data_IF_506225424783
#
_entry.id   IF_506225424783
#
_cell.length_a   1.000
_cell.length_b   1.000
_cell.length_c   1.000
_cell.angle_alpha   90.00
_cell.angle_beta   90.00
_cell.angle_gamma   90.00
#
_symmetry.space_group_name_H-M   'P 1'
#
loop_
_entity.id
_entity.type
_entity.pdbx_description
1 polymer ?
#
# COMPACT_ATOMS: atom_id res chain seq x y z
N UNK A 1 22.08 0.71 14.13
CA UNK A 1 20.65 1.22 13.39
C UNK A 1 20.56 2.00 12.18
N UNK A 2 21.34 3.10 12.06
CA UNK A 2 20.96 4.00 11.31
C UNK A 2 21.45 3.89 10.05
N UNK A 3 22.91 2.71 9.96
CA UNK A 3 23.54 2.27 8.55
C UNK A 3 22.62 1.59 7.97
N UNK A 4 21.61 0.60 8.41
CA UNK A 4 20.88 -0.66 7.72
C UNK A 4 19.95 0.45 7.47
N UNK A 5 19.09 1.00 8.05
CA UNK A 5 17.73 2.15 7.51
C UNK A 5 18.62 2.75 6.08
N UNK A 6 19.52 3.55 6.07
CA UNK A 6 20.36 3.99 5.23
C UNK A 6 20.17 3.39 3.93
N UNK A 7 21.01 2.06 3.94
CA UNK A 7 20.27 1.32 3.07
C UNK A 7 19.56 0.67 2.36
N UNK A 8 18.68 0.66 3.48
CA UNK A 8 16.83 0.12 2.97
C UNK A 8 16.33 1.00 1.92
N UNK A 9 16.80 2.52 2.67
CA UNK A 9 16.05 3.71 1.87
C UNK A 9 16.79 4.02 0.55
N UNK A 10 18.22 3.50 0.29
CA UNK A 10 18.64 3.43 -1.07
C UNK A 10 18.44 2.49 -2.17
N UNK A 11 18.02 1.34 -1.20
CA UNK A 11 17.41 0.32 -2.21
C UNK A 11 15.86 0.55 -2.62
N UNK A 12 15.27 1.51 -2.35
CA UNK A 12 13.75 1.47 -2.43
C UNK A 12 13.25 2.84 -2.79
N UNK A 13 14.30 3.83 -3.44
CA UNK A 13 14.00 4.93 -3.87
C UNK A 13 13.23 5.40 -5.12
N UNK A 14 13.68 3.91 -6.01
CA UNK A 14 13.05 4.25 -7.29
C UNK A 14 11.61 4.22 -7.26
N UNK A 15 11.19 3.04 -6.07
CA UNK A 15 9.41 2.47 -5.66
C UNK A 15 9.15 3.84 -5.22
N UNK A 16 9.78 4.68 -3.96
CA UNK A 16 9.40 5.47 -3.69
C UNK A 16 8.94 6.92 -4.39
N UNK A 17 10.16 7.21 -5.26
CA UNK A 17 9.87 7.99 -6.47
C UNK A 17 8.93 7.95 -7.64
N UNK A 18 8.51 6.60 -7.43
CA UNK A 18 7.47 5.65 -8.77
C UNK A 18 6.14 6.74 -7.54
N UNK A 19 5.86 6.10 -6.56
CA UNK A 19 4.04 6.37 -5.40
C UNK A 19 4.51 8.23 -5.60
N UNK A 20 5.59 8.58 -5.41
CA UNK A 20 5.59 10.10 -5.23
C UNK A 20 5.07 10.71 -6.64
N UNK A 21 6.00 9.80 -7.82
CA UNK A 21 5.20 10.80 -9.10
C UNK A 21 3.74 10.36 -9.41
N UNK A 22 3.39 9.10 -8.97
CA UNK A 22 1.92 8.56 -8.63
C UNK A 22 1.13 9.67 -8.22
N UNK A 23 1.53 10.33 -6.69
CA UNK A 23 0.69 11.32 -6.07
C UNK A 23 0.68 12.66 -6.42
N UNK A 24 1.53 12.62 -7.54
CA UNK A 24 1.49 14.11 -8.25
C UNK A 24 0.57 14.18 -9.56
N UNK A 25 0.73 12.64 -10.08
CA UNK A 25 -0.21 12.58 -10.87
C UNK A 25 -1.70 12.87 -10.16
N UNK A 26 -2.15 12.52 -9.39
CA UNK A 26 -3.23 12.36 -8.05
C UNK A 26 -3.47 14.04 -7.99
N UNK A 27 -2.79 14.66 -7.66
CA UNK A 27 -2.88 16.30 -7.25
C UNK A 27 -3.05 17.03 -8.36
N UNK A 28 -2.29 16.66 -9.61
CA UNK A 28 -2.96 17.38 -10.97
C UNK A 28 -4.02 16.94 -11.30
N UNK A 29 -4.35 15.81 -11.41
CA UNK A 29 -5.99 15.58 -11.90
C UNK A 29 -7.15 16.19 -10.78
N UNK A 30 -6.96 16.42 -9.36
CA UNK A 30 -7.86 16.95 -8.47
C UNK A 30 -7.56 18.88 -8.95
N UNK A 31 -6.47 18.96 -8.89
CA UNK A 31 -6.40 20.63 -9.07
C UNK A 31 -6.85 20.89 -10.71
N UNK A 32 -7.58 20.16 -11.87
CA UNK A 32 -7.61 20.21 -13.22
C UNK A 32 -9.34 19.84 -12.77
N UNK A 33 -9.88 19.13 -12.44
CA UNK A 33 -10.96 18.54 -11.73
C UNK A 33 -11.35 20.15 -11.08
N UNK A 34 -10.81 20.74 -10.21
CA UNK A 34 -11.19 21.84 -9.42
C UNK A 34 -11.19 23.07 -10.39
N UNK A 35 -10.67 23.38 -11.42
CA UNK A 35 -10.89 24.24 -12.60
C UNK A 35 -11.63 24.20 -13.26
N UNK A 36 -11.71 22.43 -13.91
CA UNK A 36 -12.57 22.15 -14.88
C UNK A 36 -13.55 21.20 -14.07
N UNK A 37 -14.78 21.65 -13.91
CA UNK A 37 -15.82 20.47 -13.03
C UNK A 37 -16.43 19.49 -14.28
N UNK A 38 -16.44 20.03 -15.04
CA UNK A 38 -16.80 18.67 -16.07
C UNK A 38 -15.88 17.67 -16.15
N UNK A 39 -14.87 18.00 -15.70
CA UNK A 39 -13.73 16.53 -15.60
C UNK A 39 -13.76 15.62 -14.55
N UNK A 40 -14.72 15.92 -13.41
CA UNK A 40 -15.67 15.55 -12.13
C UNK A 40 -15.57 13.91 -12.82
N UNK A 41 -15.01 13.02 -11.77
CA UNK A 41 -14.82 11.83 -11.67
C UNK A 41 -13.69 10.96 -12.08
N UNK A 42 -12.38 11.36 -12.65
CA UNK A 42 -11.55 10.67 -12.52
C UNK A 42 -10.99 10.38 -11.10
N UNK A 43 -10.44 11.33 -10.50
CA UNK A 43 -10.01 10.92 -9.03
C UNK A 43 -10.79 10.19 -8.23
N UNK A 44 -12.38 10.28 -8.22
CA UNK A 44 -12.98 9.28 -7.59
C UNK A 44 -13.19 8.10 -8.17
N UNK A 45 -12.97 8.02 -9.19
CA UNK A 45 -12.67 6.23 -9.73
C UNK A 45 -11.20 5.41 -9.36
N UNK A 46 -10.58 6.52 -9.60
CA UNK A 46 -8.97 6.73 -9.17
C UNK A 46 -8.15 6.44 -7.91
N UNK A 47 -9.41 7.08 -6.89
CA UNK A 47 -9.43 7.10 -5.50
C UNK A 47 -8.63 5.89 -4.62
N UNK A 48 -9.18 4.85 -4.35
CA UNK A 48 -8.79 3.51 -4.15
C UNK A 48 -7.67 2.34 -5.01
N UNK A 49 -6.74 3.33 -5.83
CA UNK A 49 -5.69 2.64 -6.52
C UNK A 49 -4.21 2.49 -5.83
N UNK A 50 -4.32 3.49 -5.01
CA UNK A 50 -2.94 3.89 -3.93
C UNK A 50 -2.45 2.27 -3.70
N UNK A 51 -3.61 1.61 -2.89
CA UNK A 51 -3.04 0.28 -2.31
C UNK A 51 -2.36 -0.70 -3.55
N UNK A 52 -3.33 -1.04 -4.61
CA UNK A 52 -3.17 -1.51 -5.63
C UNK A 52 -1.52 -1.01 -6.11
N UNK A 53 -1.57 0.36 -6.79
CA UNK A 53 -0.05 0.78 -6.64
C UNK A 53 1.06 0.89 -5.90
N UNK A 54 0.65 0.66 -4.08
CA UNK A 54 1.41 0.29 -3.17
C UNK A 54 2.42 -1.41 -3.55
N UNK A 55 0.98 -2.10 -3.57
CA UNK A 55 0.98 -3.63 -3.65
C UNK A 55 2.01 -3.83 -4.63
N UNK A 56 1.98 -3.20 -6.28
CA UNK A 56 2.44 -3.73 -7.22
C UNK A 56 4.02 -3.19 -7.35
N UNK A 57 4.00 -2.05 -7.21
CA UNK A 57 5.44 -1.21 -7.36
C UNK A 57 6.25 -1.07 -6.40
N UNK A 58 6.02 -1.41 -5.15
CA UNK A 58 6.65 -1.57 -4.02
C UNK A 58 6.46 -2.51 -3.18
N UNK A 59 5.52 -3.32 -2.66
CA UNK A 59 5.68 -4.59 -2.11
C UNK A 59 6.32 -5.91 -2.42
N UNK A 60 5.55 -6.09 -3.91
CA UNK A 60 5.70 -7.07 -4.91
C UNK A 60 7.46 -7.40 -4.95
N UNK A 61 7.77 -6.18 -5.66
CA UNK A 61 9.38 -6.01 -5.66
C UNK A 61 10.77 -6.15 -4.47
N UNK A 62 9.72 -5.90 -3.19
CA UNK A 62 10.56 -5.40 -2.47
C UNK A 62 11.92 -6.51 -1.89
N UNK A 63 10.96 -7.49 -1.96
CA UNK A 63 11.57 -8.82 -1.54
C UNK A 63 11.98 -9.69 -2.39
N UNK A 64 11.09 -9.93 -3.70
CA UNK A 64 11.57 -10.89 -5.02
C UNK A 64 13.13 -9.93 -5.58
N UNK A 65 13.02 -8.99 -5.88
CA UNK A 65 14.52 -8.28 -6.67
C UNK A 65 15.72 -8.63 -5.52
N UNK A 66 15.65 -8.41 -4.50
CA UNK A 66 16.90 -9.27 -3.82
C UNK A 66 16.86 -10.60 -3.81
N UNK A 67 15.61 -11.15 -3.83
CA UNK A 67 16.31 -12.66 -4.41
C UNK A 67 16.79 -12.80 -5.53
N UNK A 68 16.01 -12.16 -6.46
CA UNK A 68 16.57 -12.27 -8.57
C UNK A 68 18.03 -11.58 -8.36
N UNK A 69 18.56 -10.82 -7.13
CA UNK A 69 19.93 -10.04 -8.07
C UNK A 69 20.87 -10.66 -6.73
N UNK A 70 20.14 -11.76 -5.99
CA UNK A 70 21.39 -12.29 -4.67
C UNK A 70 21.51 -11.54 -3.49
N UNK A 71 21.56 -10.05 -3.88
CA UNK A 71 22.06 -9.39 -2.84
C UNK A 71 21.83 -9.88 -1.21
N UNK A 72 20.57 -10.00 -0.86
CA UNK A 72 20.19 -10.19 0.36
C UNK A 72 21.73 -11.62 1.12
N UNK A 73 22.51 -12.13 0.26
CA UNK A 73 23.28 -13.03 0.88
C UNK A 73 24.68 -12.31 1.08
N UNK A 74 24.84 -11.19 0.75
CA UNK A 74 25.98 -10.09 0.48
C UNK A 74 25.62 -9.76 2.33
N UNK A 75 24.36 -8.88 2.61
CA UNK A 75 23.90 -8.64 3.78
C UNK A 75 23.72 -9.55 4.76
N UNK A 76 23.85 -10.98 4.20
CA UNK A 76 23.96 -11.87 5.23
C UNK A 76 25.21 -12.25 6.24
N UNK A 77 26.19 -12.38 5.26
CA UNK A 77 27.59 -12.56 5.48
C UNK A 77 28.51 -11.08 6.33
N UNK A 78 27.31 -10.22 6.49
CA UNK A 78 28.01 -9.02 7.11
C UNK A 78 27.62 -8.86 8.43
N UNK A 79 27.75 -9.91 9.19
CA UNK A 79 26.73 -10.82 10.68
C UNK A 79 25.43 -9.38 10.78
N UNK A 80 24.97 -9.14 9.91
CA UNK A 80 22.94 -8.57 10.07
C UNK A 80 22.61 -9.89 9.76
N UNK A 81 21.59 -10.15 11.04
CA UNK A 81 20.52 -10.78 11.08
C UNK A 81 19.39 -10.87 10.27
N UNK A 82 18.77 -11.79 9.94
CA UNK A 82 18.12 -12.03 8.35
C UNK A 82 16.39 -11.29 9.66
N UNK A 83 16.51 -11.49 10.44
CA UNK A 83 15.83 -10.34 11.13
C UNK A 83 15.71 -8.43 11.09
N UNK A 84 16.66 -8.67 11.28
CA UNK A 84 17.34 -7.37 11.68
C UNK A 84 17.08 -6.58 10.21
N UNK A 85 17.32 -7.26 8.95
CA UNK A 85 17.31 -7.15 8.20
C UNK A 85 16.10 -6.74 7.74
N UNK A 86 15.15 -7.54 7.84
CA UNK A 86 13.95 -7.31 7.12
C UNK A 86 12.76 -6.92 7.76
N UNK A 87 13.25 -6.27 9.12
CA UNK A 87 12.55 -4.82 10.36
C UNK A 87 12.97 -3.69 9.79
N UNK A 88 14.11 -3.65 8.66
CA UNK A 88 14.96 -2.26 8.29
C UNK A 88 14.29 -2.29 7.02
N UNK A 89 13.84 -2.29 6.22
CA UNK A 89 13.52 -2.97 5.22
C UNK A 89 12.07 -2.63 4.64
N UNK A 90 11.19 -3.27 5.81
CA UNK A 90 9.74 -3.24 6.34
C UNK A 90 9.35 -1.98 6.84
N UNK A 91 10.41 -1.75 7.91
CA UNK A 91 10.24 -0.35 8.59
C UNK A 91 9.88 1.11 7.42
N UNK A 92 11.12 0.79 6.40
CA UNK A 92 11.31 2.14 5.47
C UNK A 92 10.13 2.04 4.67
N UNK A 93 9.67 0.62 4.16
CA UNK A 93 8.73 0.95 3.04
C UNK A 93 7.46 0.49 4.11
N UNK A 94 6.95 0.66 4.89
CA UNK A 94 5.93 0.62 5.78
C UNK A 94 5.56 2.38 6.22
N UNK A 95 6.83 3.06 6.59
CA UNK A 95 6.65 4.24 6.83
C UNK A 95 6.60 5.17 5.40
N UNK A 96 7.12 4.91 4.02
CA UNK A 96 6.49 5.51 2.95
C UNK A 96 5.16 5.12 2.96
N UNK A 97 4.59 3.93 2.75
CA UNK A 97 3.62 3.61 2.61
C UNK A 97 2.20 4.78 3.31
N UNK A 98 2.50 4.46 4.41
CA UNK A 98 1.73 5.26 5.49
C UNK A 98 1.80 6.93 5.22
N UNK A 99 3.26 7.26 4.81
CA UNK A 99 3.58 8.72 4.23
C UNK A 99 2.63 8.95 3.06
N UNK A 100 2.48 8.04 1.68
CA UNK A 100 1.64 8.12 0.92
C UNK A 100 0.40 7.99 0.95
N UNK A 101 -0.21 7.00 1.79
CA UNK A 101 -1.24 7.33 2.19
C UNK A 101 -1.90 8.29 3.04
N UNK A 102 -1.36 8.87 4.10
CA UNK A 102 -1.37 10.66 4.47
C UNK A 102 -1.71 11.70 3.44
N UNK A 103 -0.40 11.66 2.06
CA UNK A 103 -0.29 12.65 1.35
C UNK A 103 -1.65 12.45 0.76
N UNK A 104 -2.02 11.04 -0.19
CA UNK A 104 -3.08 11.27 -1.19
C UNK A 104 -4.49 11.46 -0.08
N UNK A 105 -4.86 11.13 1.02
CA UNK A 105 -6.01 11.57 1.62
C UNK A 105 -6.44 12.95 2.38
N UNK A 106 -4.49 13.67 1.92
CA UNK A 106 -5.00 14.95 2.20
C UNK A 106 -5.73 15.67 1.03
N UNK A 107 -4.89 15.16 -0.46
CA UNK A 107 -4.70 15.68 -1.72
C UNK A 107 -6.59 15.33 -1.70
N UNK A 108 -7.07 14.57 -1.28
CA UNK A 108 -8.54 13.81 -2.27
C UNK A 108 -9.35 14.33 -1.01
N UNK A 109 -9.41 14.68 0.52
CA UNK A 109 -10.27 15.74 1.15
C UNK A 109 -10.25 17.04 0.69
N UNK A 110 -9.11 17.72 0.39
CA UNK A 110 -9.09 18.82 -0.07
C UNK A 110 -10.05 19.07 -1.44
N UNK A 111 -9.81 18.30 -2.37
CA UNK A 111 -10.25 17.99 -4.03
C UNK A 111 -11.95 17.65 -4.05
N UNK A 112 -11.64 16.64 -3.44
CA UNK A 112 -13.46 16.16 -3.56
C UNK A 112 -14.54 16.69 -2.46
N UNK A 113 -15.08 16.90 -3.02
CA UNK A 113 -16.77 17.36 -2.49
C UNK A 113 -17.28 16.71 -1.10
N UNK A 114 -18.05 17.40 -0.06
CA UNK A 114 -18.41 16.64 1.31
C UNK A 114 -19.43 15.74 0.44
N UNK A 115 -19.33 14.82 2.18
CA UNK A 115 -20.04 13.41 1.30
C UNK A 115 -21.75 13.83 1.33
N UNK A 116 -22.10 14.94 1.00
CA UNK A 116 -23.60 14.98 0.21
C UNK A 116 -24.66 14.37 0.96
N UNK A 117 -24.49 13.64 2.07
CA UNK A 117 -25.34 12.88 3.41
C UNK A 117 -25.04 11.04 2.95
N UNK A 118 -24.00 11.10 1.80
CA UNK A 118 -23.48 9.49 1.77
C UNK A 118 -22.14 9.52 2.12
N UNK A 119 -21.74 9.02 3.26
CA UNK A 119 -20.14 8.82 3.80
C UNK A 119 -20.16 7.70 3.28
N UNK A 120 -20.88 6.60 3.01
CA UNK A 120 -20.34 5.11 2.82
C UNK A 120 -20.24 5.36 0.82
N UNK A 121 -20.02 6.36 -0.10
CA UNK A 121 -19.97 6.51 -1.26
C UNK A 121 -18.21 6.36 -1.27
N UNK A 122 -17.87 5.61 -2.57
CA UNK A 122 -16.84 4.82 -2.86
C UNK A 122 -15.85 5.92 -2.69
N UNK A 123 -15.43 7.04 -3.40
CA UNK A 123 -14.22 8.45 -3.00
C UNK A 123 -14.41 8.66 -2.00
N UNK A 124 -15.46 9.10 -1.22
CA UNK A 124 -15.40 9.63 0.20
C UNK A 124 -14.70 8.61 0.91
N UNK A 125 -15.40 7.37 1.49
CA UNK A 125 -15.26 6.75 2.16
C UNK A 125 -13.44 5.69 1.85
N UNK A 126 -13.07 5.79 0.81
CA UNK A 126 -11.60 5.24 0.49
C UNK A 126 -10.67 6.85 0.62
N UNK A 127 -10.96 8.18 0.47
CA UNK A 127 -10.10 9.06 1.07
C UNK A 127 -10.53 9.64 2.48
N UNK A 128 -11.30 9.26 3.29
CA UNK A 128 -11.40 9.32 4.87
C UNK A 128 -11.19 9.05 5.40
N UNK A 129 -10.79 9.42 6.85
CA UNK A 129 -10.99 7.83 8.07
C UNK A 129 -9.78 7.76 8.15
N UNK A 130 -9.41 6.29 8.53
CA UNK A 130 -8.54 5.54 8.76
C UNK A 130 -7.93 4.48 7.99
N UNK A 131 -9.19 4.03 7.09
CA UNK A 131 -9.17 2.53 6.45
C UNK A 131 -8.16 2.76 5.45
N UNK A 132 -7.90 4.43 4.74
CA UNK A 132 -6.81 4.31 3.35
C UNK A 132 -5.50 3.67 4.43
N UNK A 133 -4.75 3.98 5.52
CA UNK A 133 -3.55 3.72 6.09
C UNK A 133 -3.67 2.11 6.22
N UNK A 134 -4.57 1.30 6.65
CA UNK A 134 -4.73 -0.31 7.14
C UNK A 134 -4.82 -0.51 5.37
N UNK A 135 -5.49 -0.21 4.46
CA UNK A 135 -5.05 -0.78 3.04
C UNK A 135 -4.10 -0.50 2.46
N UNK A 136 -3.19 0.34 2.83
CA UNK A 136 -1.64 0.72 2.46
C UNK A 136 -0.74 -0.54 2.82
N UNK A 137 -0.72 -0.67 4.29
CA UNK A 137 -0.05 -1.62 5.31
C UNK A 137 -0.08 -2.97 4.83
N UNK A 138 -1.71 -3.43 4.59
CA UNK A 138 -1.93 -4.36 4.00
C UNK A 138 -1.57 -4.73 2.58
N UNK A 139 -1.56 -3.90 1.53
CA UNK A 139 -1.41 -3.95 0.20
C UNK A 139 0.00 -4.27 0.24
N UNK A 140 0.71 -3.27 1.19
CA UNK A 140 2.19 -3.32 1.53
C UNK A 140 2.84 -5.03 1.60
N UNK A 141 2.33 -5.38 2.67
CA UNK A 141 2.75 -6.74 3.43
C UNK A 141 2.22 -7.68 2.63
N UNK A 142 0.88 -7.68 1.64
CA UNK A 142 0.45 -8.72 0.95
C UNK A 142 1.58 -9.21 -0.72
N UNK A 143 2.27 -7.64 -1.53
CA UNK A 143 2.95 -7.78 -1.96
C UNK A 143 4.35 -8.06 -1.64
N UNK A 144 4.44 -8.06 -0.60
CA UNK A 144 5.82 -8.60 0.22
C UNK A 144 5.85 -9.92 0.50
N UNK A 145 4.46 -10.70 0.81
CA UNK A 145 4.66 -12.05 1.19
C UNK A 145 4.73 -13.10 -0.57
N UNK A 146 3.81 -11.85 -1.15
CA UNK A 146 4.44 -12.66 -2.80
C UNK A 146 5.30 -12.60 -3.23
N UNK A 147 5.87 -11.53 -2.93
CA UNK A 147 7.53 -11.36 -3.49
C UNK A 147 8.60 -12.61 -3.13
N UNK A 148 8.26 -12.43 -1.37
CA UNK A 148 8.94 -13.39 -0.30
C UNK A 148 8.88 -15.22 -1.05
N UNK A 149 7.68 -15.30 -0.99
CA UNK A 149 7.24 -16.76 -1.69
C UNK A 149 7.47 -17.06 -3.09
N UNK A 150 7.36 -16.38 -4.09
CA UNK A 150 7.44 -16.49 -5.33
C UNK A 150 8.89 -16.62 -6.03
N UNK A 151 9.49 -15.39 -5.34
CA UNK A 151 11.34 -15.16 -5.06
C UNK A 151 11.57 -14.65 -6.55
N UNK A 152 10.57 -14.23 -7.38
CA UNK A 152 10.39 -13.63 -9.26
C UNK A 152 9.78 -12.28 -9.48
N UNK A 153 10.18 -11.13 -8.98
CA UNK A 153 9.13 -10.18 -9.66
C UNK A 153 8.48 -10.61 -10.70
N UNK A 154 8.51 -11.58 -12.10
CA UNK A 154 7.73 -11.41 -13.17
C UNK A 154 6.44 -11.86 -12.69
N UNK A 155 6.43 -12.95 -11.76
CA UNK A 155 5.59 -13.28 -10.93
C UNK A 155 4.31 -12.92 -10.19
N UNK A 156 5.94 -12.32 -9.11
CA UNK A 156 4.69 -11.42 -7.85
C UNK A 156 4.13 -10.29 -7.65
N UNK A 157 4.32 -9.33 -9.48
CA UNK A 157 3.85 -8.06 -10.05
C UNK A 157 2.49 -8.50 -10.22
N UNK A 158 2.14 -9.44 -11.45
CA UNK A 158 0.48 -9.93 -11.89
C UNK A 158 -0.22 -9.96 -10.87
N UNK A 159 0.31 -11.33 -9.91
CA UNK A 159 -0.28 -11.89 -8.74
C UNK A 159 -0.85 -10.46 -7.78
N UNK A 160 -0.13 -9.64 -7.25
CA UNK A 160 -0.23 -8.36 -6.80
C UNK A 160 -1.51 -7.56 -7.26
N UNK A 161 -1.53 -7.50 -8.25
CA UNK A 161 -2.64 -6.26 -9.18
C UNK A 161 -3.74 -7.50 -8.60
N UNK A 162 -4.04 -8.74 -9.04
CA UNK A 162 -4.98 -9.93 -9.35
C UNK A 162 -5.44 -9.73 -7.37
N UNK A 163 -4.92 -10.05 -6.65
CA UNK A 163 -5.00 -10.52 -5.00
C UNK A 163 -5.50 -8.84 -4.80
N UNK A 164 -5.11 -7.94 -4.63
CA UNK A 164 -5.10 -6.33 -4.48
C UNK A 164 -6.67 -6.11 -4.67
N UNK A 165 -6.66 -6.42 -6.39
CA UNK A 165 -8.00 -6.21 -6.66
C UNK A 165 -9.19 -7.01 -6.23
N UNK A 166 -9.01 -8.33 -5.84
CA UNK A 166 -10.24 -9.53 -5.48
C UNK A 166 -10.27 -8.65 -4.20
N UNK A 167 -9.03 -8.38 -3.05
CA UNK A 167 -9.57 -7.91 -1.53
C UNK A 167 -9.94 -6.75 -1.76
N UNK A 168 -10.01 -5.76 -2.41
CA UNK A 168 -10.90 -4.53 -2.96
C UNK A 168 -12.04 -4.87 -3.11
N UNK A 169 -12.93 -5.73 -3.87
CA UNK A 169 -14.11 -5.82 -4.41
C UNK A 169 -14.62 -6.77 -3.12
N UNK A 170 -14.03 -7.36 -2.60
CA UNK A 170 -14.13 -8.80 -0.96
C UNK A 170 -14.89 -7.78 -0.02
N UNK A 171 -14.11 -6.89 -0.03
CA UNK A 171 -14.08 -5.79 0.96
C UNK A 171 -15.28 -4.88 0.71
N UNK A 172 -15.30 -4.31 -0.29
CA UNK A 172 -16.75 -3.59 -1.03
C UNK A 172 -17.74 -4.51 -0.91
N UNK A 173 -17.92 -5.72 -1.09
CA UNK A 173 -19.00 -6.54 -0.91
C UNK A 173 -19.44 -6.84 0.27
N UNK A 174 -18.41 -6.99 1.16
CA UNK A 174 -18.52 -7.50 2.39
C UNK A 174 -19.43 -5.76 3.22
N UNK A 175 -19.38 -4.81 3.17
CA UNK A 175 -18.87 -3.54 3.26
C UNK A 175 -20.87 -3.48 3.31
N UNK A 176 -21.24 -3.89 1.59
CA UNK A 176 -22.59 -3.48 0.98
C UNK A 176 -23.54 -4.45 1.60
N UNK A 177 -23.31 -5.36 3.04
CA UNK A 177 -23.88 -6.41 4.10
C UNK A 177 -24.12 -5.83 5.10
N UNK A 178 -23.61 -4.91 5.56
CA UNK A 178 -23.60 -4.32 7.09
C UNK A 178 -24.06 -2.80 7.07
N UNK A 179 -25.02 -2.47 7.69
CA UNK A 179 -25.45 -1.62 8.12
C UNK A 179 -24.75 -0.73 8.96
N UNK A 180 -23.69 -0.58 9.65
CA UNK A 180 -22.70 -0.13 10.47
C UNK A 180 -22.56 1.40 9.85
N UNK A 181 -22.58 2.38 11.03
CA UNK A 181 -22.40 3.82 11.09
C UNK A 181 -20.97 3.87 10.18
N UNK A 182 -20.31 5.29 10.17
CA UNK A 182 -19.20 4.93 9.04
C UNK A 182 -17.75 5.07 9.96
N UNK A 183 -18.01 5.20 11.48
CA UNK A 183 -16.43 5.40 11.97
C UNK A 183 -16.42 3.86 12.37
N UNK A 184 -17.50 3.52 13.26
CA UNK A 184 -17.25 1.92 12.90
C UNK A 184 -17.09 0.74 11.80
N UNK A 185 -17.78 1.45 11.07
CA UNK A 185 -17.08 0.49 9.82
C UNK A 185 -15.51 0.60 9.32
N UNK A 186 -15.14 2.24 9.49
CA UNK A 186 -13.76 2.79 9.59
C UNK A 186 -12.73 1.84 10.21
N UNK A 187 -13.08 1.57 11.38
CA UNK A 187 -12.15 1.01 12.43
C UNK A 187 -12.58 0.01 12.33
N UNK A 188 -13.38 -0.96 11.93
CA UNK A 188 -13.43 -2.48 11.99
C UNK A 188 -12.47 -3.00 10.82
N UNK A 189 -13.03 -2.43 9.60
CA UNK A 189 -12.10 -2.70 8.19
C UNK A 189 -10.40 -2.25 8.28
N UNK A 190 -10.60 -1.09 9.08
CA UNK A 190 -8.37 -0.94 9.44
C UNK A 190 -8.26 -1.92 10.17
N UNK A 191 -8.99 -2.45 11.33
CA UNK A 191 -8.47 -3.67 12.54
C UNK A 191 -8.27 -5.09 11.45
N UNK A 192 -9.32 -5.46 10.46
CA UNK A 192 -9.00 -6.30 9.90
C UNK A 192 -7.90 -5.96 8.14
N UNK A 193 -7.58 -5.03 8.33
CA UNK A 193 -6.71 -4.91 6.42
C UNK A 193 -4.88 -5.20 7.88
N UNK A 194 -5.52 -4.33 8.67
CA UNK A 194 -4.28 -4.39 10.23
C UNK A 194 -3.78 -6.41 10.46
N UNK A 195 -4.96 -6.88 10.62
CA UNK A 195 -4.71 -8.04 11.07
C UNK A 195 -4.21 -9.30 9.96
N UNK A 196 -4.79 -8.50 8.83
CA UNK A 196 -4.24 -9.32 7.50
C UNK A 196 -2.56 -8.88 6.97
N UNK A 197 -2.44 -7.77 7.61
CA UNK A 197 -1.09 -6.95 6.97
C UNK A 197 0.09 -7.77 7.94
N UNK A 198 -0.36 -8.18 9.60
CA UNK A 198 0.66 -8.62 10.18
C UNK A 198 0.74 -10.54 10.10
N UNK A 199 -0.30 -10.81 9.62
CA UNK A 199 -0.48 -12.31 9.30
C UNK A 199 0.52 -12.21 7.71
N UNK A 200 0.18 -11.70 7.16
CA UNK A 200 0.78 -11.73 5.96
C UNK A 200 2.76 -11.15 6.16
N UNK A 201 2.73 -10.60 6.84
CA UNK A 201 4.18 -10.31 7.33
C UNK A 201 4.86 -11.15 8.00
N UNK A 202 4.14 -12.14 8.75
CA UNK A 202 4.67 -13.12 9.72
C UNK A 202 4.66 -14.23 7.97
N UNK A 203 3.94 -14.64 7.13
CA UNK A 203 4.20 -15.62 6.31
C UNK A 203 5.19 -15.29 5.40
N UNK A 204 5.80 -13.78 5.44
CA UNK A 204 6.95 -13.33 4.56
C UNK A 204 7.70 -13.76 5.01
N UNK A 205 7.95 -13.31 6.47
CA UNK A 205 8.99 -13.88 7.72
C UNK A 205 9.81 -15.31 7.45
N UNK A 206 8.44 -16.52 7.13
CA UNK A 206 8.60 -17.58 7.24
C UNK A 206 9.34 -18.26 5.86
N UNK A 207 8.45 -17.39 5.13
CA UNK A 207 9.09 -17.82 3.75
C UNK A 207 10.57 -17.52 3.71
N UNK A 208 10.89 -16.28 3.74
CA UNK A 208 12.43 -15.45 3.72
C UNK A 208 13.43 -16.63 4.34
N UNK A 209 12.75 -17.40 5.27
CA UNK A 209 13.82 -18.29 6.41
C UNK A 209 14.21 -19.91 5.76
N UNK A 210 13.51 -19.85 4.84
CA UNK A 210 13.28 -21.48 4.18
C UNK A 210 14.16 -21.50 2.90
#
# INVERSE_FOLDING_TARGET
MTGLLWVAWRGQRAQAAAIAALLLLYGAAVVAERLEPGLSGLTFQLSGFLAGAICLIWGAPLVAREFEAGTYKLAWTQGVSRGRWLVAVLGVAAGGAVAAAAVLAAVLAWGLPDAGGDSLAWAYYESHGVVPFGRALFALALGVALGAVTRHTRIAMPLSVLLVGVAQLAARALRARFDMPFWTLQWTETAAHLLLAVALTAAAYVAIRR
#
